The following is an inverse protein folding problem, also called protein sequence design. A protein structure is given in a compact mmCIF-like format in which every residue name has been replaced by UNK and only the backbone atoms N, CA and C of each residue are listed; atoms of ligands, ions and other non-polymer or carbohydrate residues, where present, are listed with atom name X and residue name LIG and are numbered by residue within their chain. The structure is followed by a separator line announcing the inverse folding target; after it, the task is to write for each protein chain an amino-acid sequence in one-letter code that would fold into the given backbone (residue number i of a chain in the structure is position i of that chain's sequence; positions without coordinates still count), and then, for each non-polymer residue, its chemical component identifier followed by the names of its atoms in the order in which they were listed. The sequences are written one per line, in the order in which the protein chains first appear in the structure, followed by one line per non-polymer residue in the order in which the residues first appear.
data_IF_756959158587
#
_entry.id   IF_756959158587
#
_cell.length_a   1.000
_cell.length_b   1.000
_cell.length_c   1.000
_cell.angle_alpha   90.00
_cell.angle_beta   90.00
_cell.angle_gamma   90.00
#
_symmetry.space_group_name_H-M   'P 1'
#
loop_
_entity.id
_entity.type
_entity.pdbx_description
1 polymer ?
#
# COMPACT_ATOMS: atom_id res chain seq x y z
N UNK A 1 29.20 -7.28 -29.39
CA UNK A 1 29.03 -7.68 -29.81
C UNK A 1 27.72 -8.75 -28.98
N UNK A 2 28.25 -9.62 -28.24
CA UNK A 2 27.67 -10.13 -26.69
C UNK A 2 26.94 -9.16 -26.13
N UNK A 3 27.85 -8.41 -25.48
CA UNK A 3 27.93 -7.37 -24.36
C UNK A 3 26.26 -6.56 -25.05
N UNK A 4 26.62 -5.87 -26.12
CA UNK A 4 25.72 -5.02 -27.23
C UNK A 4 24.31 -5.42 -27.15
N UNK A 5 24.21 -7.25 -27.46
CA UNK A 5 23.10 -7.76 -27.11
C UNK A 5 22.57 -8.22 -25.69
N UNK A 6 23.15 -8.08 -24.51
CA UNK A 6 23.08 -8.18 -23.49
C UNK A 6 22.27 -7.08 -22.78
N UNK A 7 22.97 -5.98 -23.63
CA UNK A 7 22.12 -4.71 -22.69
C UNK A 7 21.25 -4.38 -23.30
N UNK A 8 20.58 -5.01 -24.75
CA UNK A 8 19.30 -4.29 -25.26
C UNK A 8 18.60 -5.18 -24.94
N UNK A 9 18.82 -6.57 -24.47
CA UNK A 9 17.82 -7.75 -24.19
C UNK A 9 17.24 -7.15 -22.51
N UNK A 10 18.66 -7.03 -21.92
CA UNK A 10 18.12 -5.95 -20.58
C UNK A 10 17.47 -4.73 -20.35
N UNK A 11 17.68 -3.94 -21.40
CA UNK A 11 17.14 -2.71 -21.60
C UNK A 11 15.39 -3.14 -21.78
N UNK A 12 15.44 -3.81 -23.00
CA UNK A 12 13.45 -4.67 -23.40
C UNK A 12 13.18 -5.48 -22.36
N UNK A 13 13.60 -6.25 -21.10
CA UNK A 13 13.28 -6.89 -20.23
C UNK A 13 12.86 -8.39 -20.98
N UNK A 14 13.73 -8.54 -21.89
CA UNK A 14 13.93 -9.62 -22.12
C UNK A 14 14.57 -11.25 -21.62
N UNK A 15 14.14 -11.27 -20.13
CA UNK A 15 14.49 -12.47 -19.42
C UNK A 15 15.13 -13.57 -19.90
N UNK A 16 14.44 -14.33 -20.59
CA UNK A 16 14.81 -15.99 -21.70
C UNK A 16 15.93 -15.36 -22.21
N UNK A 17 16.46 -14.25 -22.85
CA UNK A 17 17.33 -13.77 -24.16
C UNK A 17 18.36 -13.74 -23.34
N UNK A 18 18.09 -13.14 -22.04
CA UNK A 18 19.38 -12.52 -20.81
C UNK A 18 19.66 -14.00 -20.08
N UNK A 19 19.03 -14.29 -19.64
CA UNK A 19 19.61 -16.20 -19.72
C UNK A 19 20.56 -16.98 -20.51
N UNK A 20 19.57 -17.12 -22.25
CA UNK A 20 20.66 -17.75 -22.81
C UNK A 20 22.13 -16.74 -22.88
N UNK A 21 22.08 -15.40 -23.43
CA UNK A 21 22.93 -14.46 -23.67
C UNK A 21 24.25 -15.13 -22.57
N UNK A 22 24.05 -14.87 -21.51
CA UNK A 22 25.08 -15.49 -19.87
C UNK A 22 25.22 -17.14 -19.99
N UNK A 23 24.48 -17.80 -20.37
CA UNK A 23 24.85 -18.96 -20.57
C UNK A 23 25.71 -19.37 -21.50
N UNK A 24 26.00 -18.38 -22.41
CA UNK A 24 26.78 -18.55 -23.60
C UNK A 24 28.03 -17.92 -23.18
N UNK A 25 28.18 -17.63 -22.23
CA UNK A 25 29.66 -16.57 -21.97
C UNK A 25 29.56 -14.68 -22.05
N UNK A 26 28.10 -14.43 -22.27
CA UNK A 26 28.25 -13.07 -22.11
C UNK A 26 28.65 -12.83 -20.63
N UNK A 27 29.08 -11.39 -20.48
CA UNK A 27 29.91 -10.85 -19.36
C UNK A 27 28.91 -9.66 -18.66
N UNK A 28 28.03 -10.21 -17.56
CA UNK A 28 27.14 -9.05 -17.26
C UNK A 28 27.81 -7.86 -16.61
N UNK A 29 29.28 -7.77 -16.49
CA UNK A 29 30.07 -6.42 -16.05
C UNK A 29 29.71 -6.06 -16.92
N UNK A 30 29.89 -6.18 -18.21
CA UNK A 30 30.77 -6.05 -19.11
C UNK A 30 29.85 -4.65 -19.95
N UNK A 31 30.32 -3.08 -20.02
CA UNK A 31 29.79 -2.68 -20.95
C UNK A 31 29.26 -2.15 -22.35
N UNK A 32 28.19 -1.93 -22.89
CA UNK A 32 27.52 -2.03 -23.83
C UNK A 32 28.83 -1.24 -24.46
N UNK A 33 28.74 -0.82 -26.23
CA UNK A 33 29.38 0.21 -26.96
C UNK A 33 29.03 1.54 -26.66
N UNK A 34 28.15 1.83 -25.62
CA UNK A 34 27.41 2.92 -25.12
C UNK A 34 27.92 2.99 -24.02
N UNK A 35 28.18 2.58 -23.54
CA UNK A 35 29.31 2.63 -22.29
C UNK A 35 28.10 2.14 -20.88
N UNK A 36 27.02 1.30 -21.09
CA UNK A 36 26.21 1.09 -20.23
C UNK A 36 26.21 0.37 -19.69
N UNK A 37 25.56 -0.02 -18.54
CA UNK A 37 25.82 -1.94 -17.79
C UNK A 37 24.29 -2.60 -18.11
N UNK A 38 24.66 -3.76 -18.44
CA UNK A 38 23.33 -4.74 -18.45
C UNK A 38 22.20 -4.44 -17.07
N UNK A 39 22.43 -4.28 -15.98
CA UNK A 39 22.08 -4.01 -14.39
C UNK A 39 21.72 -2.64 -14.26
N UNK A 40 22.30 -1.62 -14.78
CA UNK A 40 21.90 -0.46 -15.10
C UNK A 40 20.86 0.09 -15.77
N UNK A 41 20.50 -0.79 -17.10
CA UNK A 41 19.42 -0.77 -18.23
C UNK A 41 18.48 -1.74 -17.49
N UNK A 42 18.37 -2.62 -16.79
CA UNK A 42 17.24 -3.08 -16.15
C UNK A 42 16.48 -2.50 -15.40
N UNK A 43 17.52 -1.78 -14.34
CA UNK A 43 17.13 -0.76 -13.19
C UNK A 43 16.39 0.35 -13.76
N UNK A 44 17.30 1.30 -14.73
CA UNK A 44 16.75 2.23 -15.35
C UNK A 44 15.26 2.14 -16.08
N UNK A 45 14.57 0.53 -16.28
CA UNK A 45 13.56 0.48 -17.42
C UNK A 45 12.65 -0.47 -16.80
N UNK A 46 13.10 -0.26 -15.52
CA UNK A 46 12.00 -1.50 -14.29
C UNK A 46 11.95 -2.85 -14.57
N UNK A 47 13.23 -3.45 -14.88
CA UNK A 47 12.96 -4.63 -15.39
C UNK A 47 13.56 -5.52 -14.21
N UNK A 48 12.21 -5.63 -13.24
CA UNK A 48 12.92 -6.62 -11.88
C UNK A 48 13.56 -8.08 -12.11
N UNK A 49 12.59 -8.81 -12.89
CA UNK A 49 12.82 -9.91 -13.28
C UNK A 49 14.72 -10.21 -13.84
N UNK A 50 15.07 -9.48 -14.96
CA UNK A 50 15.78 -9.44 -15.58
C UNK A 50 17.49 -8.81 -14.89
N UNK A 51 16.86 -7.91 -13.64
CA UNK A 51 17.94 -7.64 -12.68
C UNK A 51 18.48 -8.97 -11.41
N UNK A 52 17.15 -9.43 -11.31
CA UNK A 52 17.21 -10.55 -10.53
C UNK A 52 18.30 -11.80 -11.37
N UNK A 53 18.14 -11.84 -12.84
CA UNK A 53 18.96 -13.15 -13.14
C UNK A 53 20.13 -12.42 -13.62
N UNK A 54 20.73 -11.51 -13.85
CA UNK A 54 21.92 -10.69 -14.26
C UNK A 54 22.70 -10.75 -12.71
N UNK A 55 21.84 -10.43 -11.52
CA UNK A 55 22.74 -10.55 -10.15
C UNK A 55 22.91 -11.94 -10.28
N UNK A 56 22.18 -13.15 -10.28
CA UNK A 56 22.08 -14.18 -10.23
C UNK A 56 23.29 -14.73 -10.53
N UNK A 57 23.43 -14.13 -12.04
CA UNK A 57 25.03 -14.59 -12.62
C UNK A 57 26.60 -13.98 -12.26
N UNK A 58 26.27 -12.81 -11.10
CA UNK A 58 27.42 -12.66 -11.13
C UNK A 58 27.25 -10.68 -11.39
N UNK A 59 26.28 -10.55 -11.79
CA UNK A 59 26.14 -8.83 -11.85
C UNK A 59 27.02 -8.25 -10.74
N UNK A 60 27.74 -6.80 -10.91
CA UNK A 60 28.62 -6.17 -10.16
C UNK A 60 27.04 -5.17 -9.59
N UNK A 61 26.82 -5.27 -7.98
CA UNK A 61 25.45 -4.83 -7.57
C UNK A 61 25.64 -2.90 -7.65
N UNK A 62 26.82 -2.55 -7.58
CA UNK A 62 27.40 -1.29 -7.22
C UNK A 62 28.58 -0.95 -8.66
N UNK A 63 28.47 -1.79 -9.92
CA UNK A 63 28.57 -1.33 -10.47
C UNK A 63 28.64 -0.02 -11.38
N UNK A 64 29.59 1.14 -11.83
CA UNK A 64 29.48 2.46 -12.14
C UNK A 64 29.37 2.70 -13.45
N UNK A 65 28.41 3.44 -14.01
CA UNK A 65 28.15 3.82 -15.61
C UNK A 65 29.16 5.33 -14.95
N UNK A 66 29.12 5.87 -16.52
CA UNK A 66 29.79 7.09 -16.45
C UNK A 66 28.69 8.22 -15.52
N UNK A 67 29.73 9.43 -15.00
CA UNK A 67 29.14 10.36 -14.28
C UNK A 67 28.98 9.05 -12.94
N UNK A 68 29.29 7.67 -12.52
CA UNK A 68 29.42 7.39 -11.14
C UNK A 68 27.59 7.16 -10.86
N UNK A 69 26.89 6.65 -11.99
CA UNK A 69 25.62 6.24 -11.69
C UNK A 69 25.75 4.30 -11.56
N UNK A 70 25.05 3.92 -10.45
CA UNK A 70 24.92 2.34 -10.43
C UNK A 70 23.65 2.62 -10.14
N UNK A 71 23.50 0.82 -10.32
CA UNK A 71 21.70 0.42 -10.75
C UNK A 71 20.87 0.90 -9.51
N UNK A 72 21.24 1.15 -8.71
CA UNK A 72 20.07 1.92 -7.82
C UNK A 72 19.59 3.37 -7.95
N UNK A 73 20.79 3.98 -8.13
CA UNK A 73 20.81 5.46 -8.38
C UNK A 73 19.49 5.69 -9.36
N UNK A 74 19.89 4.55 -10.58
CA UNK A 74 18.88 4.41 -11.76
C UNK A 74 17.11 4.26 -11.30
N UNK A 75 17.34 3.15 -10.44
CA UNK A 75 15.90 2.85 -9.87
C UNK A 75 15.31 3.46 -9.12
N UNK A 76 15.78 4.51 -8.02
CA UNK A 76 15.62 5.65 -7.28
C UNK A 76 15.15 6.71 -8.23
N UNK A 77 16.00 7.04 -9.26
CA UNK A 77 15.52 8.65 -10.68
C UNK A 77 14.28 8.42 -11.19
N UNK A 78 13.92 7.24 -11.47
CA UNK A 78 12.73 6.74 -12.14
C UNK A 78 11.70 5.88 -11.25
N UNK A 79 11.63 5.97 -10.07
CA UNK A 79 10.74 5.56 -9.15
C UNK A 79 10.22 4.03 -9.19
N UNK A 80 11.40 3.27 -9.86
CA UNK A 80 11.31 1.71 -9.77
C UNK A 80 11.38 1.21 -8.33
N UNK A 81 10.37 0.91 -7.50
CA UNK A 81 10.83 0.30 -6.12
C UNK A 81 10.34 -1.19 -5.81
N UNK A 82 10.07 -1.89 -6.96
CA UNK A 82 10.33 -3.30 -6.94
C UNK A 82 12.12 -3.55 -7.34
N UNK A 83 12.58 -3.07 -8.67
CA UNK A 83 13.87 -3.06 -8.66
C UNK A 83 14.88 -3.03 -7.85
N UNK A 84 14.60 -1.47 -7.29
CA UNK A 84 15.40 -0.87 -5.81
C UNK A 84 14.95 -1.61 -4.75
N UNK A 85 14.16 -2.71 -4.37
CA UNK A 85 13.98 -3.53 -2.94
C UNK A 85 15.27 -4.84 -3.66
N UNK A 86 15.09 -5.23 -5.08
CA UNK A 86 15.86 -6.66 -5.39
C UNK A 86 17.42 -6.43 -5.32
N UNK A 87 18.07 -4.72 -5.64
CA UNK A 87 18.92 -4.43 -5.35
C UNK A 87 19.68 -4.15 -3.97
N UNK A 88 18.76 -3.50 -3.20
CA UNK A 88 18.91 -3.89 -1.72
C UNK A 88 19.45 -5.31 -0.92
N UNK A 89 18.63 -5.74 -1.61
CA UNK A 89 18.34 -7.66 -1.32
C UNK A 89 19.87 -8.13 -1.68
N UNK A 90 20.43 -7.46 -2.71
CA UNK A 90 21.78 -8.09 -3.25
C UNK A 90 22.85 -8.08 -2.94
N UNK A 91 22.71 -6.63 -1.62
CA UNK A 91 23.72 -5.96 -1.18
C UNK A 91 24.25 -4.26 -1.80
N UNK A 92 23.27 -3.55 -2.48
CA UNK A 92 23.65 -2.41 -3.19
C UNK A 92 24.30 -1.11 -1.84
N UNK A 93 24.90 -0.69 -2.11
CA UNK A 93 25.64 0.34 -0.90
C UNK A 93 24.37 1.56 -1.66
N UNK A 94 23.47 1.78 -0.60
CA UNK A 94 22.48 2.27 -0.34
C UNK A 94 22.15 3.89 -0.57
N UNK A 95 23.63 4.68 0.00
CA UNK A 95 23.94 5.70 0.29
C UNK A 95 25.20 6.18 -0.75
N UNK A 96 25.20 5.37 -1.35
CA UNK A 96 26.28 5.26 -3.20
C UNK A 96 25.92 6.61 -3.76
N UNK A 97 26.86 7.58 -4.36
CA UNK A 97 26.50 8.92 -5.23
C UNK A 97 27.34 8.57 -5.91
N UNK A 98 26.28 9.59 -7.02
CA UNK A 98 26.86 9.63 -8.50
C UNK A 98 27.76 10.93 -8.21
N UNK A 99 28.34 11.29 -9.33
CA UNK A 99 29.62 12.49 -9.35
C UNK A 99 29.04 13.95 -9.64
N UNK A 100 28.12 13.68 -8.90
CA UNK A 100 27.04 15.13 -9.24
C UNK A 100 26.96 15.23 -7.08
N UNK A 101 26.91 14.21 -6.51
CA UNK A 101 27.02 14.05 -5.21
C UNK A 101 25.11 13.66 -4.90
N UNK A 102 24.50 13.50 -6.10
CA UNK A 102 23.29 12.93 -5.16
C UNK A 102 23.35 11.40 -4.81
N UNK A 103 22.28 11.41 -3.85
CA UNK A 103 21.90 9.79 -3.28
C UNK A 103 20.70 9.23 -3.85
N UNK A 104 20.69 8.17 -3.81
CA UNK A 104 19.30 7.09 -4.44
C UNK A 104 18.09 7.48 -3.85
N UNK A 105 18.52 8.27 -2.17
CA UNK A 105 17.52 8.95 -1.56
C UNK A 105 17.01 10.84 -1.65
N UNK A 106 18.07 11.06 -2.12
CA UNK A 106 17.70 12.55 -2.74
C UNK A 106 16.85 12.42 -3.82
N UNK A 107 17.59 11.01 -4.94
CA UNK A 107 17.01 10.97 -5.92
C UNK A 107 15.52 10.45 -6.50
N UNK A 108 15.04 9.86 -4.99
CA UNK A 108 13.77 8.98 -5.06
C UNK A 108 13.31 10.39 -4.10
N UNK A 109 13.57 11.43 -3.33
CA UNK A 109 12.64 12.11 -2.71
C UNK A 109 12.27 13.41 -3.87
N UNK A 110 13.40 14.08 -4.61
CA UNK A 110 13.18 14.35 -6.13
C UNK A 110 11.60 13.68 -6.72
N UNK A 111 11.98 12.78 -7.44
CA UNK A 111 11.01 12.22 -7.90
C UNK A 111 9.35 11.96 -7.09
N UNK A 112 9.19 12.01 -5.73
CA UNK A 112 8.31 11.58 -5.19
C UNK A 112 7.67 10.23 -4.92
N UNK A 113 9.13 9.61 -5.35
CA UNK A 113 9.09 7.99 -5.52
C UNK A 113 9.03 7.23 -4.29
N UNK A 114 7.54 7.30 -3.28
CA UNK A 114 7.20 6.80 -1.95
C UNK A 114 7.54 5.37 -2.16
N UNK A 115 7.36 4.43 -2.60
CA UNK A 115 8.07 3.37 -2.40
C UNK A 115 9.40 2.83 -2.50
N UNK A 116 10.44 3.89 -3.15
CA UNK A 116 11.77 3.83 -3.10
C UNK A 116 12.59 4.56 -1.60
N UNK A 117 12.03 5.27 -1.40
CA UNK A 117 11.92 6.01 -0.30
C UNK A 117 11.85 4.85 1.05
N UNK A 118 11.14 4.34 1.28
CA UNK A 118 10.36 3.30 2.21
C UNK A 118 11.06 2.61 1.71
N UNK A 119 11.59 1.64 0.86
CA UNK A 119 12.79 0.47 0.86
C UNK A 119 14.40 1.08 1.17
N UNK A 120 14.55 2.30 0.79
CA UNK A 120 15.75 2.62 0.98
C UNK A 120 16.18 2.96 2.73
N UNK A 121 15.02 4.02 3.36
CA UNK A 121 14.52 3.62 4.79
C UNK A 121 14.60 2.33 6.03
N UNK A 122 14.05 1.32 5.10
CA UNK A 122 13.95 0.40 5.49
C UNK A 122 15.38 -0.57 5.35
N UNK A 123 16.31 -0.21 4.85
CA UNK A 123 17.42 -0.56 4.44
C UNK A 123 18.68 0.33 5.23
N UNK A 124 17.91 1.13 5.85
CA UNK A 124 19.19 2.19 6.87
C UNK A 124 19.72 3.59 6.03
N UNK A 125 18.89 3.99 4.78
CA UNK A 125 19.74 5.05 4.12
C UNK A 125 19.76 6.07 4.93
N UNK A 126 20.84 6.90 5.07
CA UNK A 126 21.17 8.11 5.61
C UNK A 126 20.45 9.37 5.39
N UNK A 127 19.19 9.74 6.27
CA UNK A 127 18.13 10.70 5.55
C UNK A 127 18.94 12.19 5.98
N UNK A 128 19.99 12.59 6.90
CA UNK A 128 20.57 13.63 6.63
C UNK A 128 21.31 13.81 5.96
N UNK A 129 21.54 13.11 5.10
CA UNK A 129 22.87 13.01 3.88
C UNK A 129 22.70 14.19 2.47
N UNK A 130 23.54 15.07 2.45
CA UNK A 130 23.16 16.28 1.45
C UNK A 130 23.56 15.90 0.22
N UNK A 131 22.71 16.12 -0.82
CA UNK A 131 23.38 16.05 -1.95
C UNK A 131 24.25 17.04 -2.54
N UNK A 132 24.49 17.28 -3.95
CA UNK A 132 25.22 17.54 -4.45
C UNK A 132 24.72 19.51 -4.66
N UNK A 133 23.35 19.51 -4.43
CA UNK A 133 23.14 21.03 -4.19
C UNK A 133 23.10 21.50 -2.64
N UNK A 134 23.10 20.95 -1.99
CA UNK A 134 23.28 20.80 -0.41
C UNK A 134 22.28 20.67 0.31
N UNK A 135 20.93 19.99 -0.43
CA UNK A 135 19.73 19.71 0.43
C UNK A 135 19.64 18.61 0.82
N UNK A 136 19.01 18.09 1.72
CA UNK A 136 18.66 16.76 2.59
C UNK A 136 17.14 16.33 1.53
N UNK A 137 16.95 14.82 2.16
CA UNK A 137 16.13 14.76 0.95
C UNK A 137 14.51 14.93 1.65
N UNK A 138 14.65 15.51 2.99
CA UNK A 138 13.45 16.48 3.46
C UNK A 138 13.17 17.24 3.06
N UNK A 139 14.48 18.61 2.54
CA UNK A 139 14.32 19.44 1.89
C UNK A 139 14.15 19.43 0.86
N UNK A 140 14.42 18.62 0.28
CA UNK A 140 13.71 18.60 -1.25
C UNK A 140 12.06 17.86 -1.51
N UNK A 141 11.99 16.86 -0.15
CA UNK A 141 10.14 16.43 -0.46
C UNK A 141 9.52 17.95 0.20
N UNK A 142 9.70 18.97 0.81
CA UNK A 142 8.72 19.53 1.55
C UNK A 142 8.57 20.84 0.74
N UNK A 143 9.14 20.98 -0.18
CA UNK A 143 9.79 22.02 -1.12
C UNK A 143 8.36 21.66 -2.48
N UNK A 144 8.01 20.44 -2.73
CA UNK A 144 7.05 19.87 -3.52
C UNK A 144 6.06 19.62 -2.47
N UNK A 145 5.58 19.82 -0.84
CA UNK A 145 4.27 19.83 0.01
C UNK A 145 3.30 20.96 -0.54
N UNK A 146 1.95 20.42 -0.81
CA UNK A 146 1.31 21.68 -1.15
C UNK A 146 1.76 22.26 -3.07
N UNK A 147 2.47 21.53 -3.83
CA UNK A 147 2.60 22.32 -5.10
C UNK A 147 1.52 21.62 -6.01
N UNK A 148 1.44 21.93 -6.50
CA UNK A 148 0.12 21.56 -8.20
C UNK A 148 1.34 21.07 -8.90
N UNK A 149 1.73 19.40 -8.94
CA UNK A 149 2.24 18.64 -9.54
C UNK A 149 2.29 18.99 -10.80
N UNK A 150 1.21 18.91 -11.90
CA UNK A 150 0.85 19.32 -13.25
C UNK A 150 1.57 20.75 -13.27
N UNK A 151 1.46 21.73 -12.72
CA UNK A 151 1.60 23.44 -12.85
C UNK A 151 3.20 22.94 -12.83
N UNK A 152 4.13 22.67 -11.77
CA UNK A 152 5.40 22.84 -11.88
C UNK A 152 5.70 22.04 -12.68
N UNK A 153 5.03 20.81 -13.30
CA UNK A 153 6.53 19.96 -14.03
C UNK A 153 6.28 21.10 -15.32
N UNK A 154 4.79 21.38 -15.55
CA UNK A 154 4.93 22.45 -16.96
C UNK A 154 5.74 23.43 -16.94
N UNK A 155 6.24 24.11 -15.48
CA UNK A 155 6.70 25.45 -15.18
C UNK A 155 8.34 24.71 -16.14
N UNK A 156 8.80 23.82 -16.02
CA UNK A 156 9.92 22.98 -15.76
C UNK A 156 10.43 22.76 -17.73
N UNK A 157 9.43 22.87 -18.48
CA UNK A 157 9.67 22.76 -19.66
C UNK A 157 8.65 23.31 -20.63
N UNK A 158 7.77 24.80 -20.09
CA UNK A 158 7.25 25.67 -20.70
C UNK A 158 8.00 26.41 -21.64
N UNK A 159 7.49 26.47 -23.07
CA UNK A 159 8.28 27.14 -24.20
C UNK A 159 7.60 27.90 -25.38
N UNK A 160 7.46 28.98 -25.19
CA UNK A 160 6.85 29.72 -26.40
C UNK A 160 6.52 28.93 -27.56
N UNK A 161 5.32 28.44 -28.30
CA UNK A 161 5.06 27.86 -29.24
C UNK A 161 4.87 26.53 -29.13
N UNK A 162 5.40 25.67 -28.10
CA UNK A 162 5.13 24.61 -27.67
C UNK A 162 3.21 23.59 -27.62
N UNK A 163 2.69 22.84 -27.66
CA UNK A 163 1.94 22.19 -27.50
C UNK A 163 2.22 20.98 -26.34
N UNK A 164 1.62 21.06 -25.04
CA UNK A 164 1.64 20.24 -24.28
C UNK A 164 0.66 19.21 -23.97
N UNK A 165 0.78 18.21 -23.27
CA UNK A 165 0.19 17.13 -22.80
C UNK A 165 0.75 16.42 -21.27
N UNK A 166 -0.55 16.39 -20.74
CA UNK A 166 -0.62 15.68 -19.62
C UNK A 166 -1.10 14.42 -19.49
N UNK A 167 -0.39 13.36 -18.86
CA UNK A 167 -0.90 12.04 -18.85
C UNK A 167 -1.05 11.66 -17.71
N UNK A 168 -1.59 10.78 -16.54
CA UNK A 168 -1.85 10.18 -15.58
C UNK A 168 -1.60 8.77 -15.37
N UNK A 169 -0.63 7.81 -14.73
CA UNK A 169 -0.41 6.63 -14.78
C UNK A 169 -0.28 6.11 -13.36
N UNK A 170 -0.74 5.43 -13.34
CA UNK A 170 0.25 4.33 -11.83
C UNK A 170 1.18 3.71 -11.91
N UNK A 171 2.09 4.02 -11.26
CA UNK A 171 3.21 3.15 -11.13
C UNK A 171 3.27 1.64 -10.22
N UNK A 172 3.87 0.64 -10.45
CA UNK A 172 3.79 -0.51 -10.05
C UNK A 172 3.32 -0.32 -8.75
N UNK A 173 4.16 0.43 -7.38
CA UNK A 173 3.42 0.37 -6.02
C UNK A 173 2.47 1.46 -5.99
N UNK A 174 1.66 1.86 -6.90
CA UNK A 174 0.41 2.35 -7.10
C UNK A 174 -0.08 3.93 -6.62
N UNK A 175 1.47 4.27 -6.92
CA UNK A 175 1.68 5.88 -6.90
C UNK A 175 1.49 6.26 -7.63
N UNK A 176 0.58 7.47 -7.74
CA UNK A 176 -0.04 8.12 -9.45
C UNK A 176 1.40 8.93 -9.66
N UNK A 177 1.63 8.53 -10.83
CA UNK A 177 2.62 8.88 -11.85
C UNK A 177 2.60 9.96 -13.02
N UNK A 178 2.64 11.73 -12.80
CA UNK A 178 2.02 12.90 -13.67
C UNK A 178 3.16 12.49 -14.52
N UNK A 179 3.00 12.89 -15.90
CA UNK A 179 3.91 13.27 -16.93
C UNK A 179 3.40 13.78 -17.67
N UNK A 180 4.33 15.05 -18.02
CA UNK A 180 3.98 16.49 -18.96
C UNK A 180 5.19 16.27 -19.91
N UNK A 181 4.45 15.99 -21.26
CA UNK A 181 5.54 16.07 -22.56
C UNK A 181 4.83 17.09 -23.55
N UNK A 182 6.39 18.40 -23.67
CA UNK A 182 6.01 19.15 -24.84
C UNK A 182 6.54 18.67 -25.79
N UNK A 183 5.97 19.92 -26.92
CA UNK A 183 6.36 19.25 -28.40
C UNK A 183 6.04 20.82 -28.85
N UNK A 184 7.40 21.31 -29.75
CA UNK A 184 7.23 22.32 -30.47
C UNK A 184 6.30 21.91 -31.68
N UNK A 185 5.52 23.20 -32.06
CA UNK A 185 4.72 22.95 -33.75
C UNK A 185 5.11 22.20 -34.37
N UNK A 186 6.43 22.14 -35.25
CA UNK A 186 6.59 21.52 -36.18
C UNK A 186 7.04 20.17 -36.27
N UNK A 187 7.30 19.80 -34.75
CA UNK A 187 7.11 18.22 -34.24
C UNK A 187 8.91 17.97 -34.13
N UNK A 188 9.62 18.87 -34.40
CA UNK A 188 11.29 18.79 -34.54
C UNK A 188 11.93 19.02 -33.02
N UNK A 189 11.34 18.96 -32.19
CA UNK A 189 11.76 19.14 -30.75
C UNK A 189 10.61 18.22 -29.57
N UNK A 190 11.05 17.85 -28.38
CA UNK A 190 10.61 17.19 -27.65
C UNK A 190 10.62 17.22 -26.82
N UNK A 191 10.24 17.19 -24.97
CA UNK A 191 10.69 17.30 -23.78
C UNK A 191 9.67 16.47 -23.27
N UNK A 192 10.26 15.87 -21.91
CA UNK A 192 9.35 15.52 -21.15
C UNK A 192 9.65 15.72 -20.08
N UNK A 193 9.06 15.54 -18.76
CA UNK A 193 8.92 15.31 -17.45
C UNK A 193 7.96 14.94 -16.44
N UNK A 194 8.67 13.94 -15.59
CA UNK A 194 7.76 13.24 -14.91
C UNK A 194 7.76 13.16 -13.14
N UNK A 195 6.92 13.04 -12.34
CA UNK A 195 7.11 13.12 -10.89
C UNK A 195 6.20 11.80 -10.87
N UNK A 196 6.43 11.74 -9.54
CA UNK A 196 5.48 10.56 -8.58
C UNK A 196 5.03 11.60 -7.95
N UNK A 197 3.18 11.34 -7.02
CA UNK A 197 2.90 12.21 -6.08
C UNK A 197 2.87 11.26 -5.00
N UNK A 198 4.04 11.15 -4.26
CA UNK A 198 4.37 10.85 -2.89
C UNK A 198 5.42 12.16 -2.06
N UNK A 199 5.15 13.29 -2.10
CA UNK A 199 5.95 14.05 -1.97
C UNK A 199 5.60 14.13 -0.16
N UNK A 200 4.32 14.58 -0.01
CA UNK A 200 3.83 14.53 1.37
C UNK A 200 4.14 13.50 2.22
N UNK A 201 3.71 12.63 1.56
CA UNK A 201 4.09 11.14 2.32
C UNK A 201 5.85 10.97 2.97
N UNK A 202 6.45 11.27 1.93
CA UNK A 202 8.17 11.40 1.70
C UNK A 202 8.65 12.12 2.87
N UNK A 203 7.94 13.29 2.93
CA UNK A 203 8.04 14.44 4.03
C UNK A 203 8.02 13.88 4.99
N UNK A 204 6.77 13.43 5.55
CA UNK A 204 6.00 12.71 6.52
C UNK A 204 7.25 11.60 6.90
N UNK A 205 7.33 10.69 6.27
CA UNK A 205 8.33 9.63 6.75
C UNK A 205 9.91 9.83 6.40
N UNK A 206 10.31 11.20 6.33
CA UNK A 206 11.67 11.79 7.24
C UNK A 206 11.18 12.52 8.27
N UNK A 207 10.54 13.08 8.49
CA UNK A 207 10.49 14.25 9.76
C UNK A 207 10.51 12.71 10.92
N UNK A 208 9.55 12.11 10.61
CA UNK A 208 9.48 10.80 11.52
C UNK A 208 10.89 10.17 11.69
N UNK A 209 11.54 9.81 10.14
CA UNK A 209 13.13 9.19 10.47
C UNK A 209 13.98 10.30 11.90
N UNK A 210 13.93 11.34 10.98
CA UNK A 210 14.64 12.55 12.23
C UNK A 210 14.65 12.86 13.37
N UNK A 211 13.17 12.16 13.72
CA UNK A 211 12.83 12.40 14.94
C UNK A 211 11.89 13.23 15.26
N UNK A 212 11.71 14.12 14.72
CA UNK A 212 11.13 15.85 14.38
C UNK A 212 9.71 15.14 14.90
N UNK A 213 9.34 15.91 15.83
CA UNK A 213 7.61 16.20 16.80
C UNK A 213 7.28 17.18 15.15
N UNK A 214 6.76 16.91 14.29
CA UNK A 214 5.63 17.60 13.54
C UNK A 214 4.39 18.09 13.85
N UNK A 215 3.79 19.21 14.17
CA UNK A 215 2.35 19.06 14.68
C UNK A 215 1.49 18.67 14.46
N UNK A 216 0.40 17.97 15.00
CA UNK A 216 -0.82 16.91 14.32
C UNK A 216 -1.49 17.86 13.11
N UNK A 217 -2.11 19.19 13.56
CA UNK A 217 -2.36 19.76 12.47
C UNK A 217 -1.77 19.84 10.88
N UNK A 218 -0.12 20.37 11.24
CA UNK A 218 0.42 20.22 9.52
C UNK A 218 0.21 18.59 8.97
N UNK A 219 0.11 17.52 9.97
CA UNK A 219 0.24 16.50 9.53
C UNK A 219 -1.30 15.83 8.79
N UNK A 220 -2.41 16.24 9.52
CA UNK A 220 -3.81 16.59 9.30
C UNK A 220 -3.71 17.35 7.37
N UNK A 221 -3.24 18.67 7.54
CA UNK A 221 -3.33 19.46 6.46
C UNK A 221 -2.78 18.11 5.30
N UNK A 222 -1.83 17.95 5.40
CA UNK A 222 -0.87 16.69 4.54
C UNK A 222 -1.96 16.13 3.85
N UNK A 223 -2.37 14.93 5.14
CA UNK A 223 -3.52 13.94 4.90
C UNK A 223 -4.66 14.50 4.13
N UNK A 224 -5.11 15.61 4.12
CA UNK A 224 -6.35 16.16 3.36
C UNK A 224 -6.19 17.13 2.08
N UNK A 225 -4.56 17.44 2.02
CA UNK A 225 -4.48 18.49 0.96
C UNK A 225 -5.19 18.04 -0.66
N UNK A 226 -5.44 16.65 -0.35
CA UNK A 226 -5.88 16.54 -1.88
C UNK A 226 -7.36 15.84 -1.38
N UNK A 227 -8.53 16.43 -2.62
CA UNK A 227 -9.64 16.35 -2.35
C UNK A 227 -10.54 14.93 -2.48
N UNK A 228 -9.70 13.99 -3.31
CA UNK A 228 -9.92 12.51 -3.60
C UNK A 228 -8.90 11.50 -2.91
N UNK A 229 -9.16 11.27 -1.71
CA UNK A 229 -8.55 10.03 -0.94
C UNK A 229 -7.92 8.75 -2.25
N UNK A 230 -8.74 8.01 -3.26
CA UNK A 230 -8.57 8.04 -4.14
C UNK A 230 -7.12 8.39 -5.28
N UNK A 231 -6.28 9.75 -5.06
CA UNK A 231 -5.87 10.39 -5.71
C UNK A 231 -3.94 10.03 -4.86
N UNK A 232 -4.24 9.96 -3.52
CA UNK A 232 -3.21 9.95 -2.35
C UNK A 232 -3.67 9.66 -1.24
N UNK A 233 -4.21 7.97 -0.99
CA UNK A 233 -4.54 7.65 -0.43
C UNK A 233 -3.27 7.14 0.52
N UNK A 234 -2.17 6.69 -0.08
CA UNK A 234 -0.76 6.74 0.89
C UNK A 234 -0.39 7.33 2.07
N UNK A 235 -0.23 9.22 1.48
CA UNK A 235 -0.49 9.91 2.33
C UNK A 235 -1.21 10.18 3.86
N UNK A 236 -2.78 9.84 3.28
CA UNK A 236 -3.34 9.66 4.10
C UNK A 236 -3.24 8.62 5.52
N UNK A 237 -2.83 7.04 5.07
CA UNK A 237 -2.60 6.58 6.07
C UNK A 237 -0.94 6.47 6.60
N UNK A 238 0.12 6.63 5.84
CA UNK A 238 1.20 7.68 6.34
C UNK A 238 1.11 8.18 7.44
N UNK A 239 0.39 9.14 7.09
CA UNK A 239 0.44 10.22 8.53
C UNK A 239 -0.70 9.54 8.94
N UNK A 240 -1.71 8.81 9.38
CA UNK A 240 -2.70 8.19 10.43
C UNK A 240 -1.56 7.57 10.99
N UNK A 241 -0.88 6.57 10.54
CA UNK A 241 0.14 5.22 11.31
C UNK A 241 0.93 6.45 12.28
N UNK A 242 1.69 7.93 11.68
CA UNK A 242 2.77 8.49 11.98
C UNK A 242 1.88 9.19 13.41
N UNK A 243 0.24 9.55 13.29
CA UNK A 243 0.03 9.79 14.87
C UNK A 243 -0.60 8.65 15.31
N UNK A 244 -0.95 7.51 14.67
CA UNK A 244 -0.78 6.01 16.06
C UNK A 244 0.24 6.20 17.15
N UNK A 245 1.54 6.07 15.95
CA UNK A 245 2.84 5.90 17.05
C UNK A 245 2.83 6.40 17.88
N UNK A 246 2.33 7.67 17.97
CA UNK A 246 2.53 9.03 19.32
C UNK A 246 1.89 8.30 20.41
N UNK A 247 0.40 8.12 19.58
CA UNK A 247 -0.27 7.24 21.02
C UNK A 247 -0.10 8.65 22.24
N UNK A 248 -0.15 9.52 22.40
CA UNK A 248 -0.15 10.34 23.34
C UNK A 248 -1.53 11.40 23.86
N UNK A 249 -2.43 11.84 24.78
CA UNK A 249 -3.36 12.51 24.80
C UNK A 249 -3.66 13.56 23.71
N UNK A 250 -2.89 14.66 23.70
CA UNK A 250 -2.77 15.85 22.92
C UNK A 250 -3.61 15.48 21.42
N UNK A 251 -2.28 14.22 20.58
CA UNK A 251 -3.03 13.76 19.34
C UNK A 251 -4.35 13.61 19.65
N UNK A 252 -4.31 12.41 20.96
CA UNK A 252 -6.14 11.71 20.76
C UNK A 252 -7.05 13.35 20.77
N UNK A 253 -6.73 14.17 21.62
CA UNK A 253 -7.74 15.03 21.59
C UNK A 253 -8.00 16.07 20.31
N UNK A 254 -7.04 16.36 19.24
CA UNK A 254 -7.11 16.20 18.12
C UNK A 254 -8.01 15.56 16.85
N UNK A 255 -7.45 14.31 17.40
CA UNK A 255 -8.46 13.28 16.26
C UNK A 255 -9.94 13.35 17.03
N UNK A 256 -10.15 13.48 18.00
CA UNK A 256 -11.68 13.60 18.50
C UNK A 256 -12.33 15.35 17.71
N UNK A 257 -11.16 16.23 18.31
CA UNK A 257 -11.63 17.53 17.44
C UNK A 257 -12.24 17.27 15.82
N UNK A 258 -11.33 16.40 15.38
CA UNK A 258 -11.69 15.67 13.78
C UNK A 258 -13.14 15.28 13.75
N UNK A 259 -13.00 14.18 14.39
CA UNK A 259 -14.48 13.23 14.14
C UNK A 259 -15.52 13.86 14.57
N UNK A 260 -15.96 15.49 15.05
CA UNK A 260 -16.72 16.70 15.79
C UNK A 260 -16.78 17.75 14.41
N UNK A 261 -15.84 17.43 13.52
CA UNK A 261 -16.00 18.57 12.27
C UNK A 261 -17.04 18.71 11.58
N UNK A 262 -17.20 20.00 11.18
CA UNK A 262 -18.58 20.62 9.74
C UNK A 262 -18.00 19.76 8.89
N UNK A 263 -16.56 19.66 8.55
CA UNK A 263 -15.80 18.69 7.52
C UNK A 263 -16.32 17.12 7.38
N UNK A 264 -16.79 16.31 6.46
CA UNK A 264 -16.66 15.31 6.31
C UNK A 264 -15.71 14.42 6.14
N UNK A 265 -14.88 15.28 5.42
CA UNK A 265 -13.71 14.38 4.99
C UNK A 265 -12.75 14.53 6.43
N UNK A 266 -12.51 15.41 6.85
CA UNK A 266 -12.00 15.61 8.55
C UNK A 266 -12.59 14.54 9.20
N UNK A 267 -13.49 14.48 9.59
CA UNK A 267 -14.52 13.64 10.23
C UNK A 267 -14.08 11.86 9.61
N UNK A 268 -14.03 11.93 8.78
CA UNK A 268 -13.15 10.61 8.06
C UNK A 268 -12.22 10.02 8.66
N UNK A 269 -10.90 11.09 8.12
CA UNK A 269 -9.74 10.83 8.56
C UNK A 269 -9.64 10.67 10.38
N UNK A 270 -10.58 11.35 11.26
CA UNK A 270 -10.39 11.47 12.45
C UNK A 270 -10.69 10.26 12.90
N UNK A 271 -11.78 9.42 11.83
CA UNK A 271 -12.49 8.27 12.37
C UNK A 271 -11.45 7.24 12.25
N UNK A 272 -10.96 7.51 10.93
CA UNK A 272 -10.01 5.80 10.49
C UNK A 272 -8.41 5.95 11.02
N UNK A 273 -8.32 7.14 11.53
CA UNK A 273 -7.49 7.38 12.48
C UNK A 273 -7.27 6.92 13.93
N UNK A 274 -8.26 7.57 14.66
CA UNK A 274 -8.56 7.13 15.87
C UNK A 274 -9.40 5.77 16.31
N UNK A 275 -9.58 4.90 15.43
CA UNK A 275 -9.95 3.80 15.13
C UNK A 275 -9.06 2.50 15.47
N UNK A 276 -7.37 3.14 15.03
CA UNK A 276 -6.38 2.24 15.13
C UNK A 276 -5.49 2.96 16.39
N UNK A 277 -6.14 4.39 17.02
CA UNK A 277 -4.94 4.97 17.78
C UNK A 277 -4.81 4.22 19.16
N UNK A 278 -2.97 3.98 19.04
CA UNK A 278 -2.58 3.33 20.55
C UNK A 278 -3.23 1.93 20.33
N UNK A 279 -3.45 1.31 19.54
CA UNK A 279 -3.63 -0.44 19.52
C UNK A 279 -3.00 -1.27 19.14
N UNK A 280 -1.72 -0.52 19.55
CA UNK A 280 -0.36 -1.54 19.36
C UNK A 280 -0.13 -2.40 20.53
N UNK A 281 -0.35 -4.26 19.92
CA UNK A 281 0.22 -5.18 20.76
C UNK A 281 -1.20 -5.86 21.76
N UNK A 282 -2.38 -5.25 20.78
CA UNK A 282 -3.74 -5.81 21.64
C UNK A 282 -3.67 -4.70 23.06
N UNK A 283 -3.50 -3.86 22.82
CA UNK A 283 -3.55 -2.62 24.01
C UNK A 283 -5.05 -1.87 23.44
N UNK A 284 -5.40 -1.28 24.18
CA UNK A 284 -6.90 -0.39 23.63
C UNK A 284 -6.70 0.75 24.67
N UNK A 285 -5.59 1.60 24.78
CA UNK A 285 -5.63 2.55 26.45
C UNK A 285 -6.47 3.56 25.87
N UNK A 286 -7.12 3.77 24.65
CA UNK A 286 -8.27 5.03 24.64
C UNK A 286 -9.83 4.69 24.59
N UNK A 287 -10.07 2.75 24.35
CA UNK A 287 -11.50 2.58 24.32
C UNK A 287 -12.25 3.22 24.88
N UNK A 288 -12.37 3.16 25.83
CA UNK A 288 -13.41 3.81 26.78
C UNK A 288 -13.98 5.43 26.61
N UNK A 289 -13.03 6.40 25.88
CA UNK A 289 -13.01 7.71 25.54
C UNK A 289 -13.82 7.37 23.92
N UNK A 290 -13.00 6.74 23.18
CA UNK A 290 -13.38 6.47 21.67
C UNK A 290 -14.64 5.59 21.63
N UNK A 291 -15.14 4.32 22.33
CA UNK A 291 -16.36 3.82 21.82
C UNK A 291 -17.55 4.88 22.51
N UNK A 292 -18.02 5.54 23.45
CA UNK A 292 -18.98 6.36 23.36
C UNK A 292 -18.97 7.61 22.64
N UNK A 293 -18.01 7.72 21.80
CA UNK A 293 -17.76 8.75 20.40
C UNK A 293 -18.03 8.49 19.33
N UNK A 294 -17.61 7.06 19.12
CA UNK A 294 -18.18 6.27 17.60
C UNK A 294 -19.55 5.90 17.95
N UNK A 295 -20.36 5.30 19.42
CA UNK A 295 -21.94 5.51 19.35
C UNK A 295 -22.49 6.42 19.34
N UNK A 296 -22.16 7.64 19.07
CA UNK A 296 -22.48 8.63 19.29
C UNK A 296 -22.56 9.44 17.89
N UNK A 297 -21.51 9.21 16.88
CA UNK A 297 -21.73 9.37 15.65
C UNK A 297 -22.25 8.57 14.93
N UNK A 298 -22.51 7.30 14.93
CA UNK A 298 -23.62 6.01 14.41
C UNK A 298 -25.05 6.72 14.33
N UNK A 299 -25.25 8.10 15.55
CA UNK A 299 -27.06 8.39 15.86
C UNK A 299 -26.58 10.06 15.22
N UNK A 300 -25.98 10.34 14.66
CA UNK A 300 -25.76 11.98 14.38
C UNK A 300 -25.00 12.07 12.30
N UNK A 301 -24.53 10.63 12.30
CA UNK A 301 -23.64 11.17 11.08
C UNK A 301 -24.67 10.47 9.70
N UNK A 302 -24.93 11.39 8.80
CA UNK A 302 -25.53 10.78 7.57
C UNK A 302 -24.68 10.86 6.57
N UNK A 303 -23.05 11.15 6.46
CA UNK A 303 -22.47 10.97 5.22
C UNK A 303 -21.75 9.81 5.34
N UNK A 304 -22.57 9.13 4.02
CA UNK A 304 -21.65 7.62 3.42
C UNK A 304 -21.03 7.15 3.99
N UNK A 305 -19.93 7.71 3.68
CA UNK A 305 -18.44 7.66 3.98
C UNK A 305 -17.74 7.12 5.23
N UNK A 306 -18.01 8.32 5.85
CA UNK A 306 -17.77 8.72 7.03
C UNK A 306 -18.46 7.71 8.15
N UNK A 307 -19.88 7.42 7.57
CA UNK A 307 -20.57 5.81 8.35
C UNK A 307 -19.71 4.47 8.52
N UNK A 308 -19.20 4.56 6.84
CA UNK A 308 -18.26 3.56 6.88
C UNK A 308 -16.91 3.18 7.35
N UNK A 309 -16.30 4.18 7.83
CA UNK A 309 -15.20 4.42 8.48
C UNK A 309 -15.70 4.63 10.32
N UNK A 310 -17.00 5.47 10.56
CA UNK A 310 -17.43 4.81 12.28
C UNK A 310 -17.86 3.13 12.19
N UNK A 311 -18.18 2.41 11.39
CA UNK A 311 -18.28 0.97 11.50
C UNK A 311 -17.53 0.10 11.36
N UNK A 312 -16.65 0.59 10.69
CA UNK A 312 -15.18 -0.20 10.54
C UNK A 312 -14.17 0.26 12.14
N UNK A 313 -14.54 1.64 12.69
CA UNK A 313 -13.98 1.42 13.66
C UNK A 313 -14.38 0.96 14.76
N UNK A 314 -16.04 0.95 14.91
CA UNK A 314 -16.50 -0.15 16.03
C UNK A 314 -16.05 -1.62 15.80
N UNK A 315 -16.21 -2.11 14.36
CA UNK A 315 -15.75 -3.61 14.34
C UNK A 315 -14.20 -3.61 14.82
N UNK A 316 -13.00 -2.29 14.30
CA UNK A 316 -11.46 -2.56 14.64
C UNK A 316 -11.62 -2.40 16.45
N UNK A 317 -12.32 -1.96 17.37
CA UNK A 317 -12.28 -2.21 18.63
C UNK A 317 -12.77 -3.03 19.44
N UNK A 318 -13.82 -3.49 18.57
CA UNK A 318 -14.03 -5.37 18.97
C UNK A 318 -14.60 -5.16 20.44
N UNK A 319 -15.37 -4.33 20.51
CA UNK A 319 -15.98 -4.34 22.08
C UNK A 319 -17.40 -4.74 22.22
N UNK A 320 -17.78 -6.03 22.71
CA UNK A 320 -19.11 -6.13 22.56
C UNK A 320 -20.45 -4.98 22.94
N UNK A 321 -19.91 -3.96 23.70
CA UNK A 321 -20.94 -2.65 23.28
C UNK A 321 -21.00 -1.82 22.14
N UNK A 322 -20.32 -2.20 21.39
CA UNK A 322 -20.55 -1.55 19.80
C UNK A 322 -21.86 -2.57 19.30
N UNK A 323 -22.18 -3.57 19.23
CA UNK A 323 -23.23 -4.34 18.50
C UNK A 323 -24.53 -3.57 18.68
N UNK A 324 -24.80 -3.21 19.15
CA UNK A 324 -26.43 -2.34 18.96
C UNK A 324 -26.43 -1.69 17.90
N UNK A 325 -25.10 -0.86 17.62
CA UNK A 325 -25.00 0.55 17.18
C UNK A 325 -24.81 0.37 15.31
N UNK A 326 -24.04 -1.27 15.31
CA UNK A 326 -23.16 -1.85 14.20
C UNK A 326 -24.46 -2.45 13.60
N UNK A 327 -25.65 -2.88 14.52
CA UNK A 327 -27.10 -3.85 13.76
C UNK A 327 -27.85 -2.52 13.51
N UNK A 328 -27.77 -1.04 14.20
CA UNK A 328 -28.40 0.25 13.84
C UNK A 328 -28.07 0.36 12.28
N UNK A 329 -26.80 0.67 12.09
CA UNK A 329 -26.19 0.69 10.64
C UNK A 329 -26.39 -0.38 9.37
N UNK A 330 -26.40 -1.56 9.93
CA UNK A 330 -26.54 -2.48 8.90
C UNK A 330 -28.36 -2.71 8.91
N UNK A 331 -29.03 -2.42 9.83
CA UNK A 331 -30.31 -2.00 8.84
C UNK A 331 -31.46 -1.25 8.52
N UNK A 332 -30.32 -0.06 8.17
CA UNK A 332 -30.59 1.30 7.75
C UNK A 332 -31.20 0.92 6.32
N UNK A 333 -32.09 1.72 6.31
CA UNK A 333 -33.20 1.76 4.65
C UNK A 333 -32.08 2.30 3.32
N UNK A 334 -31.54 0.95 2.49
CA UNK A 334 -30.90 1.46 1.24
C UNK A 334 -29.31 1.31 1.82
N UNK A 335 -29.38 0.41 2.82
CA UNK A 335 -27.90 0.06 3.26
C UNK A 335 -27.24 -0.76 2.09
N UNK A 336 -26.15 -0.81 1.85
CA UNK A 336 -25.93 -1.57 0.90
C UNK A 336 -24.77 -2.41 1.47
N UNK A 337 -24.84 -3.71 1.50
CA UNK A 337 -23.58 -4.34 2.14
C UNK A 337 -21.96 -4.14 1.35
N UNK A 338 -21.23 -4.78 2.41
CA UNK A 338 -19.87 -4.62 2.07
C UNK A 338 -19.31 -5.80 2.50
N UNK A 339 -17.82 -5.90 2.69
CA UNK A 339 -17.05 -7.19 3.33
C UNK A 339 -16.69 -6.02 4.82
N UNK A 340 -16.89 -4.52 5.33
CA UNK A 340 -16.76 -4.14 6.53
C UNK A 340 -17.72 -4.24 7.29
N UNK A 341 -19.15 -4.57 6.64
CA UNK A 341 -19.84 -4.60 7.43
C UNK A 341 -20.18 -6.42 8.53
N UNK A 342 -19.58 -7.32 7.36
CA UNK A 342 -19.22 -8.72 8.15
C UNK A 342 -18.57 -8.77 9.05
N UNK A 343 -16.98 -7.88 8.58
CA UNK A 343 -16.01 -8.04 9.54
C UNK A 343 -16.25 -6.96 11.17
N UNK A 344 -16.85 -6.01 10.63
CA UNK A 344 -17.54 -5.40 11.72
C UNK A 344 -18.48 -5.79 12.70
N UNK A 345 -19.45 -6.56 12.46
CA UNK A 345 -20.31 -7.22 13.12
C UNK A 345 -19.56 -8.69 13.61
N UNK A 346 -18.70 -9.52 13.24
CA UNK A 346 -17.95 -10.51 13.24
C UNK A 346 -17.08 -10.16 14.73
N UNK A 347 -16.79 -9.20 14.80
CA UNK A 347 -15.66 -8.79 15.58
C UNK A 347 -16.33 -8.13 16.86
N UNK A 348 -17.39 -7.25 16.78
CA UNK A 348 -18.08 -7.49 18.08
C UNK A 348 -19.25 -8.60 18.93
N UNK A 349 -19.16 -9.39 17.59
CA UNK A 349 -20.41 -10.17 18.21
C UNK A 349 -20.22 -10.88 19.46
N UNK A 350 -20.98 -10.96 20.76
CA UNK A 350 -20.82 -11.95 21.50
C UNK A 350 -21.86 -13.28 21.29
N UNK A 351 -20.79 -14.20 21.64
CA UNK A 351 -21.28 -15.97 21.14
C UNK A 351 -22.33 -15.85 21.73
N UNK A 352 -23.25 -15.07 22.55
CA UNK A 352 -24.53 -15.56 22.75
C UNK A 352 -25.98 -14.59 22.02
N UNK A 353 -25.35 -14.02 21.47
CA UNK A 353 -25.87 -12.68 20.51
C UNK A 353 -27.12 -13.65 19.45
N UNK A 354 -27.88 -13.92 19.37
CA UNK A 354 -28.96 -14.72 18.52
C UNK A 354 -29.38 -13.83 17.65
N UNK A 355 -29.28 -12.40 16.91
CA UNK A 355 -29.76 -11.42 16.16
C UNK A 355 -28.46 -11.01 15.94
N UNK A 356 -27.59 -11.12 16.11
CA UNK A 356 -26.38 -10.27 15.53
C UNK A 356 -25.77 -11.96 14.57
N UNK A 357 -25.89 -13.04 15.54
CA UNK A 357 -25.53 -14.61 14.40
C UNK A 357 -26.34 -14.65 13.59
N UNK A 358 -27.74 -14.80 13.81
CA UNK A 358 -28.41 -14.44 12.42
C UNK A 358 -28.18 -13.93 11.32
N UNK A 359 -28.02 -12.31 11.14
CA UNK A 359 -27.81 -11.58 10.91
C UNK A 359 -26.32 -12.35 10.30
N UNK A 360 -25.53 -12.46 10.39
CA UNK A 360 -23.80 -13.50 10.34
C UNK A 360 -23.98 -14.18 9.30
N UNK A 361 -24.99 -15.29 9.67
CA UNK A 361 -24.87 -16.47 9.19
C UNK A 361 -25.89 -15.84 7.18
N UNK A 362 -26.57 -15.30 7.92
CA UNK A 362 -27.38 -14.72 6.62
C UNK A 362 -26.35 -14.38 5.42
N UNK A 363 -25.73 -13.63 6.32
CA UNK A 363 -24.23 -12.38 5.40
C UNK A 363 -23.41 -13.65 4.43
N UNK A 364 -23.27 -15.20 4.88
CA UNK A 364 -22.38 -16.11 4.61
C UNK A 364 -23.25 -16.47 3.03
N UNK A 365 -24.55 -16.22 2.77
CA UNK A 365 -25.18 -16.24 1.13
C UNK A 365 -25.32 -15.44 0.35
N UNK A 366 -24.77 -14.26 0.96
CA UNK A 366 -25.11 -12.82 0.25
C UNK A 366 -24.39 -12.90 -1.30
N UNK A 367 -24.86 -12.39 -2.70
CA UNK A 367 -24.85 -12.26 -3.73
C UNK A 367 -23.43 -11.72 -4.13
N UNK A 368 -23.03 -11.01 -3.06
CA UNK A 368 -21.44 -10.33 -3.24
C UNK A 368 -20.63 -11.86 -2.90
N UNK A 369 -19.48 -11.92 -3.56
CA UNK A 369 -18.42 -12.76 -3.08
C UNK A 369 -18.14 -12.19 -1.98
N UNK A 370 -17.00 -11.33 -1.59
CA UNK A 370 -16.39 -10.51 -0.63
C UNK A 370 -17.03 -10.39 0.54
N UNK A 371 -18.59 -10.15 0.16
CA UNK A 371 -19.22 -10.15 1.85
C UNK A 371 -19.33 -11.97 2.39
N UNK A 372 -19.62 -12.60 0.97
CA UNK A 372 -19.81 -14.07 1.60
C UNK A 372 -18.30 -14.69 2.29
N UNK A 373 -17.51 -14.44 1.77
CA UNK A 373 -15.73 -14.72 2.14
C UNK A 373 -15.57 -14.39 4.06
N UNK A 374 -15.44 -12.97 3.60
CA UNK A 374 -15.66 -12.41 4.98
C UNK A 374 -16.79 -12.55 5.96
N UNK A 375 -18.00 -12.89 5.91
CA UNK A 375 -18.67 -13.52 6.87
C UNK A 375 -18.58 -14.94 7.14
N UNK A 376 -18.22 -15.74 6.06
CA UNK A 376 -17.81 -16.84 6.35
C UNK A 376 -16.49 -17.34 7.40
N UNK A 377 -15.41 -16.39 7.19
CA UNK A 377 -14.29 -16.25 7.84
C UNK A 377 -14.93 -16.00 8.93
N UNK A 378 -15.62 -14.83 9.51
CA UNK A 378 -15.79 -14.43 10.16
C UNK A 378 -16.69 -15.56 11.38
N UNK A 379 -17.71 -16.34 10.64
CA UNK A 379 -18.23 -17.22 11.32
C UNK A 379 -17.63 -18.37 12.01
N UNK A 380 -16.49 -19.01 11.00
CA UNK A 380 -15.50 -19.40 11.26
C UNK A 380 -15.03 -19.42 12.70
N UNK A 381 -14.18 -18.18 12.92
CA UNK A 381 -13.70 -17.49 14.10
C UNK A 381 -14.36 -17.32 15.08
N UNK A 382 -15.53 -17.55 15.00
CA UNK A 382 -16.51 -17.45 16.29
C UNK A 382 -16.05 -18.85 17.29
N UNK A 383 -15.57 -18.31 18.20
CA UNK A 383 -15.53 -19.47 19.50
C UNK A 383 -16.86 -20.34 19.97
N UNK A 384 -18.07 -20.20 19.49
CA UNK A 384 -19.40 -20.37 19.64
C UNK A 384 -19.28 -21.68 18.73
N UNK A 385 -19.82 -22.86 19.38
CA UNK A 385 -20.12 -24.30 18.63
C UNK A 385 -21.34 -24.78 18.79
N UNK A 386 -22.33 -24.22 17.39
CA UNK A 386 -23.58 -24.91 17.50
C UNK A 386 -24.11 -25.56 16.09
N UNK A 387 -25.29 -26.39 16.11
CA UNK A 387 -25.44 -27.00 14.73
C UNK A 387 -25.83 -25.79 13.60
N UNK A 388 -26.12 -25.05 14.06
CA UNK A 388 -26.61 -23.77 13.59
C UNK A 388 -25.16 -22.97 12.87
N UNK A 389 -24.47 -23.10 13.50
CA UNK A 389 -22.79 -22.30 12.71
C UNK A 389 -22.81 -23.59 12.04
N UNK A 390 -22.29 -25.07 12.30
CA UNK A 390 -21.64 -25.50 11.70
C UNK A 390 -22.55 -26.26 10.05
N UNK A 391 -24.05 -25.93 10.04
CA UNK A 391 -24.96 -25.92 9.25
C UNK A 391 -24.61 -25.11 8.05
N UNK A 392 -24.74 -23.84 8.50
CA UNK A 392 -24.28 -22.35 7.43
C UNK A 392 -22.74 -22.92 7.17
N UNK A 393 -21.69 -22.95 7.86
CA UNK A 393 -20.38 -22.78 7.03
C UNK A 393 -20.61 -24.73 6.27
N UNK A 394 -20.93 -25.52 6.52
CA UNK A 394 -21.26 -26.79 5.83
C UNK A 394 -21.74 -26.18 4.21
N UNK A 395 -22.87 -25.77 4.27
CA UNK A 395 -23.52 -25.37 3.10
C UNK A 395 -22.36 -24.40 2.07
N UNK A 396 -21.40 -23.34 2.82
CA UNK A 396 -20.48 -23.05 2.04
C UNK A 396 -19.44 -23.93 1.07
N UNK A 397 -19.03 -24.91 1.67
CA UNK A 397 -18.07 -26.26 1.00
C UNK A 397 -18.67 -26.26 -0.36
N UNK A 398 -19.86 -25.93 -0.85
CA UNK A 398 -19.82 -25.87 -2.26
C UNK A 398 -19.94 -24.49 -3.05
N UNK A 399 -19.66 -23.22 -2.26
CA UNK A 399 -19.32 -21.81 -3.32
C UNK A 399 -18.29 -22.44 -4.33
N UNK A 400 -18.91 -21.34 -5.06
CA UNK A 400 -18.41 -20.80 -6.04
C UNK A 400 -16.50 -20.15 -6.06
N UNK A 401 -16.38 -19.66 -4.49
CA UNK A 401 -15.23 -18.96 -4.29
C UNK A 401 -14.63 -20.13 -3.58
N UNK A 402 -13.22 -20.42 -3.92
CA UNK A 402 -12.46 -21.52 -3.25
C UNK A 402 -11.95 -20.67 -1.89
N UNK A 403 -12.30 -19.49 -1.79
CA UNK A 403 -11.31 -18.76 -0.35
C UNK A 403 -12.80 -19.04 0.52
N UNK A 404 -14.09 -18.77 0.46
CA UNK A 404 -14.83 -19.12 0.88
C UNK A 404 -14.60 -20.42 1.33
N UNK A 405 -14.81 -21.58 0.76
CA UNK A 405 -14.62 -22.72 0.61
C UNK A 405 -13.45 -23.04 1.78
N UNK A 406 -12.69 -22.36 1.66
CA UNK A 406 -11.20 -22.95 2.73
C UNK A 406 -12.16 -22.23 4.22
N UNK A 407 -12.11 -21.22 4.22
CA UNK A 407 -12.59 -20.41 5.65
C UNK A 407 -13.81 -21.12 6.11
N UNK A 408 -14.82 -21.84 5.19
CA UNK A 408 -15.91 -22.91 6.23
C UNK A 408 -15.19 -24.17 6.69
N UNK A 409 -14.08 -25.02 5.05
CA UNK A 409 -13.53 -25.89 6.00
C UNK A 409 -12.64 -25.81 6.89
N UNK A 410 -11.90 -24.66 7.19
CA UNK A 410 -11.30 -23.67 8.65
C UNK A 410 -11.95 -24.44 10.01
N UNK A 411 -13.34 -23.46 9.80
CA UNK A 411 -14.19 -23.14 10.56
C UNK A 411 -14.68 -24.65 10.96
N UNK A 412 -15.13 -25.60 10.44
CA UNK A 412 -15.69 -27.43 10.40
C UNK A 412 -14.46 -27.91 10.99
N UNK A 413 -13.24 -28.03 10.57
CA UNK A 413 -11.77 -28.02 11.01
C UNK A 413 -12.13 -28.25 12.57
N UNK A 414 -11.99 -26.56 12.83
CA UNK A 414 -11.66 -26.27 14.26
C UNK A 414 -12.45 -26.91 15.19
N UNK A 415 -14.03 -26.89 14.94
CA UNK A 415 -14.84 -27.78 15.73
C UNK A 415 -15.07 -29.27 15.41
N UNK A 416 -13.90 -29.81 14.80
CA UNK A 416 -13.74 -31.49 14.85
C UNK A 416 -15.06 -31.85 13.78
N UNK A 417 -15.42 -31.32 13.12
CA UNK A 417 -17.10 -31.63 12.05
C UNK A 417 -16.26 -32.49 11.09
N UNK A 418 -16.14 -33.63 10.63
CA UNK A 418 -16.08 -34.70 9.46
C UNK A 418 -16.33 -34.09 7.87
N UNK A 419 -17.63 -32.96 7.92
CA UNK A 419 -17.62 -32.32 7.16
C UNK A 419 -16.05 -31.36 5.78
N UNK A 420 -15.26 -31.35 6.88
CA UNK A 420 -14.06 -30.30 6.76
C UNK A 420 -13.61 -31.22 5.80
N UNK A 421 -13.27 -32.16 5.89
CA UNK A 421 -12.70 -33.37 4.90
C UNK A 421 -12.83 -33.19 3.23
N UNK A 422 -14.36 -32.59 2.98
CA UNK A 422 -14.64 -32.28 1.62
C UNK A 422 -13.92 -30.83 1.31
N UNK A 423 -14.33 -30.00 1.83
CA UNK A 423 -13.79 -28.97 1.96
C UNK A 423 -12.32 -28.82 1.42
N UNK A 424 -11.35 -29.68 1.96
CA UNK A 424 -10.19 -29.37 1.59
C UNK A 424 -9.57 -30.09 0.85
N UNK A 425 -10.24 -31.57 0.38
CA UNK A 425 -10.36 -32.10 -0.61
C UNK A 425 -10.34 -31.21 -1.90
N UNK A 426 -11.63 -30.66 -2.07
CA UNK A 426 -12.09 -29.79 -3.26
C UNK A 426 -10.67 -28.17 -3.36
N UNK A 427 -10.61 -27.62 -2.20
CA UNK A 427 -9.30 -26.58 -2.21
C UNK A 427 -8.24 -27.05 -2.80
N UNK A 428 -7.41 -28.15 -2.12
CA UNK A 428 -6.31 -28.54 -3.20
C UNK A 428 -6.42 -29.18 -4.23
N UNK A 429 -7.71 -29.50 -4.90
CA UNK A 429 -7.75 -30.11 -6.23
C UNK A 429 -7.96 -28.71 -7.07
N UNK A 430 -8.59 -27.48 -6.80
CA UNK A 430 -8.82 -26.63 -7.47
C UNK A 430 -8.73 -25.30 -7.59
N UNK A 431 -7.98 -24.76 -6.16
CA UNK A 431 -7.56 -23.99 -6.12
C UNK A 431 -5.96 -23.47 -6.40
N UNK A 432 -5.17 -22.66 -6.89
CA UNK A 432 -4.18 -22.13 -7.29
C UNK A 432 -3.85 -21.18 -6.38
N UNK A 433 -4.81 -20.53 -5.69
CA UNK A 433 -4.80 -19.57 -4.10
C UNK A 433 -3.69 -20.16 -3.42
N UNK A 434 -2.53 -19.72 -2.75
CA UNK A 434 -1.49 -20.10 -2.12
C UNK A 434 -2.08 -20.36 -0.79
N UNK A 435 -2.98 -19.14 -0.64
CA UNK A 435 -3.45 -18.57 1.07
C UNK A 435 -4.48 -20.02 1.47
N UNK A 436 -5.73 -19.84 0.48
CA UNK A 436 -6.64 -20.80 0.67
C UNK A 436 -6.01 -22.30 0.85
N UNK A 437 -5.27 -22.68 0.49
CA UNK A 437 -4.68 -24.03 0.23
C UNK A 437 -3.76 -24.05 1.91
N UNK A 438 -3.13 -23.43 2.03
CA UNK A 438 -2.21 -23.59 3.26
C UNK A 438 -3.51 -23.29 4.43
N UNK A 439 -4.40 -22.53 3.97
CA UNK A 439 -5.84 -22.49 5.33
C UNK A 439 -6.08 -23.72 5.21
N UNK A 440 -6.23 -24.49 4.80
CA UNK A 440 -6.90 -25.95 4.80
C UNK A 440 -5.89 -27.40 5.41
N UNK A 441 -4.53 -26.43 5.01
CA UNK A 441 -3.61 -27.28 5.19
C UNK A 441 -2.73 -27.39 6.85
N UNK A 442 -3.26 -26.67 7.10
CA UNK A 442 -3.43 -26.13 8.99
C UNK A 442 -4.23 -26.94 9.33
N UNK A 443 -5.44 -26.82 8.95
CA UNK A 443 -6.24 -27.49 9.34
C UNK A 443 -6.32 -28.94 9.51
N UNK A 444 -5.93 -29.64 9.28
CA UNK A 444 -5.76 -31.14 9.14
C UNK A 444 -4.84 -31.30 10.72
#
# INVERSE_FOLDING_TARGET
MHEEQLFRAALNGETETVGKLLASGGDPNKPSEGEGLPLCAAAAWDRTEVAGVLLAAGAEVDGREAGGWTALLWAATNGHAAVARVLIEAGAEVDATNDDGDTPLSLAARRGALGVVQALLEAGADHEKYDGDGDTPLDIAVDWVGVHLESALLDQIEQDGWEYVVARQYAKDGTELVTVAGRSEDGSESEQVQAQRGHAAIATLLEDAAGTHTPTDRLVARALAHRDIDEDAETWWIVADTLDKRADDETYEALVRLCLSEDAREREFGVDTIAQFGVADGDKPFLERTLPLLQKMVTTEGHPQVLRSVLAALGHQGDPRALPHVLDILSRPGHKRTMTDAIALADVLPSEDEEGLALLIEMTGDEDSEVRDWATAGLAGLAADTPRIRDALAARLTDSDLRTVAEATRGLATRGDERAAQGSERVLAESDDDYARELVSRSE
#
